data_IF_407021504856
#
_entry.id   IF_407021504856
#
_cell.length_a   1.000
_cell.length_b   1.000
_cell.length_c   1.000
_cell.angle_alpha   90.00
_cell.angle_beta   90.00
_cell.angle_gamma   90.00
#
_symmetry.space_group_name_H-M   'P 1'
#
loop_
_entity.id
_entity.type
_entity.pdbx_description
1 polymer ?
#
# COMPACT_ATOMS: atom_id res chain seq x y z
N UNK A 1 -9.49 33.04 39.88
CA UNK A 1 -9.99 32.07 39.05
C UNK A 1 -10.95 32.45 38.55
N UNK A 2 -10.85 32.03 36.75
CA UNK A 2 -12.14 32.44 36.07
C UNK A 2 -13.20 31.06 35.54
N UNK A 3 -14.32 31.40 36.63
CA UNK A 3 -15.18 30.52 36.73
C UNK A 3 -16.30 29.98 35.68
N UNK A 4 -16.07 31.00 35.03
CA UNK A 4 -17.23 31.00 33.48
C UNK A 4 -16.84 29.96 32.74
N UNK A 5 -15.57 29.41 32.27
CA UNK A 5 -15.06 28.41 31.33
C UNK A 5 -15.50 26.95 32.11
N UNK A 6 -14.89 27.16 33.52
CA UNK A 6 -15.19 25.63 34.26
C UNK A 6 -17.09 25.62 34.02
N UNK A 7 -17.59 26.46 34.42
CA UNK A 7 -19.46 26.08 34.03
C UNK A 7 -19.67 25.85 32.81
N UNK A 8 -19.33 26.07 31.48
CA UNK A 8 -19.44 26.29 30.03
C UNK A 8 -18.80 24.81 30.14
N UNK A 9 -17.98 23.97 30.81
CA UNK A 9 -17.22 22.81 30.87
C UNK A 9 -18.32 21.66 30.94
N UNK A 10 -18.99 22.11 32.27
CA UNK A 10 -19.98 21.40 32.48
C UNK A 10 -21.41 21.39 31.82
N UNK A 11 -21.82 22.25 30.80
CA UNK A 11 -22.50 22.41 30.05
C UNK A 11 -23.42 23.17 30.42
N UNK A 12 -23.75 24.05 30.73
CA UNK A 12 -23.98 25.18 31.11
C UNK A 12 -23.92 26.41 30.19
N UNK A 13 -24.91 26.61 29.40
CA UNK A 13 -24.38 28.09 28.06
C UNK A 13 -24.53 29.52 29.31
N UNK A 14 -23.92 30.09 28.17
CA UNK A 14 -23.44 31.53 28.62
C UNK A 14 -24.03 32.47 29.35
N UNK A 15 -25.85 32.56 28.74
CA UNK A 15 -26.98 33.07 29.59
C UNK A 15 -27.35 32.67 30.74
N UNK A 16 -27.22 30.90 30.89
CA UNK A 16 -27.34 30.22 32.16
C UNK A 16 -26.09 30.79 33.40
N UNK A 17 -25.24 30.76 32.57
CA UNK A 17 -23.87 31.10 33.47
C UNK A 17 -24.18 32.66 34.75
N UNK A 18 -24.36 33.27 33.12
CA UNK A 18 -24.46 34.87 34.20
C UNK A 18 -26.07 35.07 34.69
N UNK A 19 -26.90 34.56 34.77
CA UNK A 19 -28.27 34.15 35.37
C UNK A 19 -27.26 33.72 36.89
N UNK A 20 -26.87 32.21 36.86
CA UNK A 20 -26.54 31.90 38.16
C UNK A 20 -26.13 32.50 39.10
N UNK A 21 -24.98 33.30 38.01
CA UNK A 21 -23.97 34.26 39.12
C UNK A 21 -24.45 35.17 39.64
N UNK A 22 -25.63 35.81 38.94
CA UNK A 22 -26.00 37.14 39.32
C UNK A 22 -27.30 36.61 40.74
N UNK A 23 -27.58 35.30 40.54
CA UNK A 23 -28.35 34.68 41.60
C UNK A 23 -27.39 34.78 43.02
N UNK A 24 -26.12 33.82 42.65
CA UNK A 24 -25.36 33.99 43.64
C UNK A 24 -25.35 35.15 44.54
N UNK A 25 -25.12 36.45 43.61
CA UNK A 25 -24.58 37.77 43.85
C UNK A 25 -25.47 38.04 44.47
N UNK A 26 -26.84 38.27 43.84
CA UNK A 26 -28.09 38.79 44.67
C UNK A 26 -28.76 38.13 45.79
N UNK A 27 -28.50 37.18 45.95
CA UNK A 27 -29.59 36.33 47.00
C UNK A 27 -31.10 36.18 46.14
N UNK A 28 -31.96 35.75 47.00
CA UNK A 28 -32.88 35.97 46.85
C UNK A 28 -34.14 37.42 46.13
N UNK A 29 -34.30 37.19 44.55
CA UNK A 29 -34.73 38.21 43.84
C UNK A 29 -35.84 37.93 42.79
N UNK A 30 -36.41 38.86 42.53
CA UNK A 30 -37.28 38.71 41.62
C UNK A 30 -36.62 38.79 40.01
N UNK A 31 -37.74 39.07 39.10
CA UNK A 31 -36.83 38.63 37.44
C UNK A 31 -36.27 39.95 37.05
N UNK A 32 -36.76 41.33 37.44
CA UNK A 32 -36.17 42.25 37.38
C UNK A 32 -34.72 42.69 37.96
N UNK A 33 -34.50 42.41 38.79
CA UNK A 33 -32.92 42.91 39.45
C UNK A 33 -31.94 41.75 38.85
N UNK A 34 -32.06 40.75 38.58
CA UNK A 34 -31.81 39.67 37.64
C UNK A 34 -31.21 39.72 36.33
N UNK A 35 -32.06 40.39 35.83
CA UNK A 35 -32.05 41.03 34.27
C UNK A 35 -31.53 41.77 34.10
N UNK A 36 -30.92 42.61 35.01
CA UNK A 36 -30.16 43.99 35.45
C UNK A 36 -28.57 43.67 35.10
N UNK A 37 -28.82 42.49 36.15
CA UNK A 37 -27.41 42.07 36.98
C UNK A 37 -26.62 40.97 36.19
N UNK A 38 -27.14 40.15 35.66
CA UNK A 38 -27.10 39.27 34.56
C UNK A 38 -26.72 40.13 33.22
N UNK A 39 -27.20 41.11 33.08
CA UNK A 39 -27.40 41.34 31.06
C UNK A 39 -27.82 40.88 30.32
N UNK A 40 -28.61 40.12 31.00
CA UNK A 40 -30.10 39.25 29.87
C UNK A 40 -30.97 39.78 29.39
N UNK A 41 -31.69 39.16 28.18
CA UNK A 41 -32.87 39.97 27.82
C UNK A 41 -33.93 39.37 28.33
N UNK A 42 -34.80 40.35 29.22
CA UNK A 42 -36.20 39.99 30.09
C UNK A 42 -37.33 39.24 29.16
N UNK A 43 -37.12 38.93 27.98
CA UNK A 43 -38.00 38.25 27.45
C UNK A 43 -37.45 36.51 27.68
N UNK A 44 -36.30 36.19 27.54
CA UNK A 44 -35.38 34.86 28.46
C UNK A 44 -35.76 34.83 29.54
N UNK A 45 -35.48 35.44 29.82
CA UNK A 45 -35.59 35.41 31.52
C UNK A 45 -35.62 34.09 32.86
N UNK A 46 -37.47 34.00 32.86
CA UNK A 46 -38.18 32.89 32.99
C UNK A 46 -37.36 31.94 32.36
N UNK A 47 -37.13 31.51 31.08
CA UNK A 47 -36.98 30.29 29.99
C UNK A 47 -35.47 29.73 31.09
N UNK A 48 -34.57 30.72 31.37
CA UNK A 48 -33.34 30.40 31.75
C UNK A 48 -33.73 30.12 32.84
N UNK A 49 -34.20 30.45 33.85
CA UNK A 49 -34.57 30.31 35.33
C UNK A 49 -34.96 28.85 35.19
N UNK A 50 -36.28 28.64 34.77
CA UNK A 50 -36.57 27.31 34.59
C UNK A 50 -35.75 25.98 34.04
N UNK A 51 -34.94 25.96 33.27
CA UNK A 51 -33.67 25.44 32.91
C UNK A 51 -32.58 24.97 34.08
N UNK A 52 -32.26 26.38 34.97
CA UNK A 52 -31.47 26.34 35.68
C UNK A 52 -31.85 25.20 37.13
N UNK A 53 -33.47 25.46 37.08
CA UNK A 53 -34.39 24.96 37.98
C UNK A 53 -34.12 23.66 37.90
N UNK A 54 -34.33 22.96 36.24
CA UNK A 54 -34.45 21.77 35.85
C UNK A 54 -32.87 21.02 35.81
N UNK A 55 -31.80 22.10 35.92
CA UNK A 55 -30.42 21.30 36.59
C UNK A 55 -30.27 21.24 38.18
N UNK A 56 -31.27 21.99 38.56
CA UNK A 56 -31.11 22.06 40.60
C UNK A 56 -30.39 23.11 40.67
N UNK A 57 -30.26 24.13 40.32
CA UNK A 57 -28.93 25.04 39.96
C UNK A 57 -29.46 26.33 40.77
N UNK A 58 -30.93 26.61 40.34
CA UNK A 58 -31.62 27.46 41.03
C UNK A 58 -32.90 26.60 41.50
N UNK A 59 -33.50 27.57 42.56
CA UNK A 59 -35.14 26.97 42.88
C UNK A 59 -36.03 28.87 43.43
N UNK A 60 -36.83 28.97 43.85
CA UNK A 60 -38.03 29.38 43.83
C UNK A 60 -38.81 29.34 45.29
N UNK A 61 -39.25 31.06 45.68
CA UNK A 61 -39.98 30.39 46.76
C UNK A 61 -41.10 31.94 46.61
N UNK A 62 -42.58 31.62 46.90
CA UNK A 62 -43.20 32.43 46.60
C UNK A 62 -43.29 33.62 48.58
N UNK A 63 -43.15 34.62 47.96
CA UNK A 63 -43.84 35.91 48.79
C UNK A 63 -44.95 36.46 48.60
N UNK A 64 -46.07 36.03 48.89
CA UNK A 64 -47.39 36.53 48.43
C UNK A 64 -47.64 35.87 47.28
N UNK A 65 -47.90 36.91 46.09
CA UNK A 65 -48.20 36.33 44.56
C UNK A 65 -47.14 36.40 43.90
N UNK A 66 -45.84 36.72 44.23
CA UNK A 66 -44.89 37.00 43.65
C UNK A 66 -43.31 35.70 43.60
N UNK A 67 -42.90 35.16 42.78
CA UNK A 67 -41.69 34.92 42.88
C UNK A 67 -40.93 34.79 42.88
N UNK A 68 -39.62 35.18 44.13
CA UNK A 68 -38.40 35.13 44.15
C UNK A 68 -37.60 33.87 44.10
N UNK A 69 -36.52 33.99 42.81
CA UNK A 69 -35.62 33.30 42.98
C UNK A 69 -33.87 33.18 43.43
N UNK A 70 -33.87 32.17 43.99
CA UNK A 70 -32.65 31.93 44.03
C UNK A 70 -31.45 31.19 43.58
N UNK A 71 -30.45 30.92 43.82
CA UNK A 71 -29.34 30.19 43.58
C UNK A 71 -29.69 28.97 44.68
N UNK A 72 -29.30 27.96 44.29
CA UNK A 72 -29.38 26.97 44.61
C UNK A 72 -27.79 26.60 45.68
N UNK A 73 -27.66 25.54 46.93
CA UNK A 73 -26.17 25.65 47.28
C UNK A 73 -25.34 25.02 46.08
N UNK A 74 -24.26 25.69 45.88
CA UNK A 74 -22.75 25.13 45.11
C UNK A 74 -22.52 23.92 44.89
N UNK A 75 -23.10 23.40 46.15
CA UNK A 75 -22.35 21.53 45.95
C UNK A 75 -23.96 21.05 45.39
N UNK A 76 -24.49 21.15 45.00
CA UNK A 76 -26.00 21.11 43.91
C UNK A 76 -25.53 20.61 42.63
N UNK A 77 -24.22 21.61 42.01
CA UNK A 77 -23.67 21.48 41.18
C UNK A 77 -22.83 19.89 41.15
N UNK A 78 -22.63 19.33 42.21
CA UNK A 78 -21.80 17.90 41.77
C UNK A 78 -23.17 17.11 41.81
N UNK A 79 -24.12 17.42 42.29
CA UNK A 79 -25.75 16.54 41.99
C UNK A 79 -25.98 16.69 40.59
N UNK A 80 -26.08 17.51 39.91
CA UNK A 80 -25.63 17.57 38.30
C UNK A 80 -24.82 17.37 37.87
N UNK A 81 -23.74 17.35 38.01
CA UNK A 81 -22.94 16.38 37.51
C UNK A 81 -23.12 15.06 37.48
N UNK A 82 -23.36 14.58 38.48
CA UNK A 82 -23.63 13.02 38.70
C UNK A 82 -24.14 12.32 38.05
N UNK A 83 -25.81 13.02 37.92
CA UNK A 83 -26.62 12.90 37.07
C UNK A 83 -26.99 12.80 35.82
N UNK A 84 -25.73 13.96 34.99
CA UNK A 84 -25.54 13.41 33.87
C UNK A 84 -24.56 12.43 33.71
N UNK A 85 -23.36 11.97 34.27
CA UNK A 85 -22.22 10.78 34.12
C UNK A 85 -23.64 9.79 34.08
N UNK A 86 -24.28 9.49 35.03
CA UNK A 86 -25.08 8.13 35.46
C UNK A 86 -26.53 8.34 33.68
N UNK A 87 -26.49 9.28 32.91
CA UNK A 87 -27.55 9.64 32.40
C UNK A 87 -26.48 9.10 31.22
N UNK A 88 -25.32 9.70 30.51
CA UNK A 88 -23.92 9.51 30.13
C UNK A 88 -24.16 7.97 29.84
N UNK A 89 -23.96 7.76 30.83
CA UNK A 89 -23.49 5.72 31.13
C UNK A 89 -24.63 5.08 30.53
N UNK A 90 -25.94 5.44 30.93
CA UNK A 90 -27.46 4.88 30.45
C UNK A 90 -27.44 4.59 28.60
N UNK A 91 -26.67 5.55 28.39
CA UNK A 91 -27.29 6.46 26.57
C UNK A 91 -25.60 5.51 26.42
N UNK A 92 -24.68 5.36 26.81
CA UNK A 92 -23.94 4.54 25.67
C UNK A 92 -24.11 2.97 26.18
N UNK A 93 -24.78 2.20 27.11
CA UNK A 93 -25.29 0.91 27.34
C UNK A 93 -26.12 0.67 26.12
N UNK A 94 -26.88 1.80 26.22
CA UNK A 94 -27.89 1.60 24.98
C UNK A 94 -27.59 1.62 23.37
N UNK A 95 -26.71 2.63 23.05
CA UNK A 95 -25.94 2.21 22.22
C UNK A 95 -25.24 1.16 21.77
N UNK A 96 -24.60 0.60 22.80
CA UNK A 96 -23.73 -0.64 22.67
C UNK A 96 -24.63 -1.76 22.42
N UNK A 97 -25.98 -1.84 23.13
CA UNK A 97 -27.08 -2.71 22.71
C UNK A 97 -27.39 -2.70 20.78
N UNK A 98 -27.69 -1.47 20.66
CA UNK A 98 -27.78 -1.89 18.86
C UNK A 98 -26.95 -1.56 18.30
N UNK A 99 -25.36 -1.42 18.68
CA UNK A 99 -24.62 -1.35 17.85
C UNK A 99 -24.20 -2.64 16.91
N UNK A 100 -24.38 -3.69 17.24
CA UNK A 100 -24.44 -5.53 16.26
C UNK A 100 -25.77 -5.15 15.31
N UNK A 101 -26.71 -4.52 15.45
CA UNK A 101 -27.74 -4.40 14.70
C UNK A 101 -27.11 -3.17 13.35
N UNK A 102 -26.47 -1.68 13.98
CA UNK A 102 -25.56 -1.23 13.10
C UNK A 102 -25.14 -1.59 12.47
N UNK A 103 -24.09 -2.62 12.86
CA UNK A 103 -22.89 -3.31 12.07
C UNK A 103 -23.77 -4.12 10.79
N UNK A 104 -25.16 -5.16 11.23
CA UNK A 104 -25.84 -5.84 10.41
C UNK A 104 -26.57 -4.84 9.57
N UNK A 105 -27.13 -3.88 9.41
CA UNK A 105 -27.66 -2.99 8.60
C UNK A 105 -26.51 -2.72 7.27
N UNK A 106 -25.19 -2.28 7.97
CA UNK A 106 -23.83 -1.70 7.18
C UNK A 106 -23.69 -2.95 6.08
N UNK A 107 -23.29 -4.26 6.73
CA UNK A 107 -23.47 -5.53 6.22
C UNK A 107 -24.32 -6.02 5.05
N UNK A 108 -25.45 -5.62 5.43
CA UNK A 108 -26.50 -5.94 4.52
C UNK A 108 -26.92 -4.94 2.99
N UNK A 109 -26.20 -3.35 3.26
CA UNK A 109 -25.63 -2.96 2.75
C UNK A 109 -24.18 -2.90 1.94
N UNK A 110 -23.84 -3.40 2.19
CA UNK A 110 -22.11 -3.95 1.30
C UNK A 110 -22.13 -5.19 0.63
N UNK A 111 -23.79 -5.58 0.71
CA UNK A 111 -24.70 -7.02 0.32
C UNK A 111 -24.91 -6.07 -1.00
N UNK A 112 -25.16 -5.04 -1.21
CA UNK A 112 -25.47 -4.22 -2.35
C UNK A 112 -24.67 -3.57 -3.18
N UNK A 113 -23.34 -2.94 -2.55
CA UNK A 113 -22.44 -2.20 -2.41
C UNK A 113 -21.14 -3.11 -3.41
N UNK A 114 -21.34 -3.52 -4.49
CA UNK A 114 -19.77 -4.63 -4.91
C UNK A 114 -19.13 -3.63 -4.75
N UNK A 115 -18.59 -2.17 -5.49
CA UNK A 115 -17.52 -1.72 -5.10
C UNK A 115 -17.72 -0.36 -4.74
N UNK A 116 -15.95 0.33 -3.65
CA UNK A 116 -16.40 1.15 -3.18
C UNK A 116 -15.06 2.31 -3.68
N UNK A 117 -15.27 3.57 -3.96
CA UNK A 117 -14.42 4.49 -4.38
C UNK A 117 -13.25 5.01 -3.43
N UNK A 118 -12.00 4.63 -3.00
CA UNK A 118 -11.53 5.92 -2.17
C UNK A 118 -10.62 7.02 -2.78
N UNK A 119 -10.38 8.25 -2.17
CA UNK A 119 -9.77 9.18 -2.66
C UNK A 119 -8.74 9.95 -1.91
N UNK A 120 -7.57 10.24 -2.20
CA UNK A 120 -6.62 10.83 -1.66
C UNK A 120 -5.76 9.29 -0.63
N UNK A 121 -4.95 10.30 0.17
CA UNK A 121 -4.32 9.17 0.98
C UNK A 121 -4.54 8.95 2.13
N UNK A 122 -5.74 9.42 2.70
CA UNK A 122 -6.56 8.91 3.78
C UNK A 122 -6.97 8.00 3.17
N UNK A 123 -7.70 7.81 2.11
CA UNK A 123 -8.48 6.88 0.85
C UNK A 123 -7.28 5.69 0.50
N UNK A 124 -6.23 6.04 0.36
CA UNK A 124 -5.41 4.66 -0.02
C UNK A 124 -5.00 4.27 1.36
N UNK A 125 -4.28 4.70 2.35
CA UNK A 125 -4.65 4.41 4.04
C UNK A 125 -5.40 3.45 4.41
N UNK A 126 -6.86 4.02 3.97
CA UNK A 126 -7.73 3.29 4.58
C UNK A 126 -7.87 1.60 3.52
N UNK A 127 -8.22 1.74 2.53
CA UNK A 127 -8.25 0.57 1.37
C UNK A 127 -7.18 -0.29 1.67
N UNK A 128 -6.04 0.21 1.73
CA UNK A 128 -4.83 -0.91 2.15
C UNK A 128 -4.33 -1.57 3.77
N UNK A 129 -4.84 -0.42 4.50
CA UNK A 129 -4.86 -1.37 5.73
C UNK A 129 -6.34 -1.62 6.03
N UNK A 130 -7.23 -2.02 5.55
CA UNK A 130 -8.35 -3.15 5.58
C UNK A 130 -8.12 -4.25 5.04
N UNK A 131 -7.55 -4.22 4.57
CA UNK A 131 -6.78 -5.79 3.97
C UNK A 131 -6.55 -6.45 5.24
N UNK A 132 -5.46 -6.04 6.08
CA UNK A 132 -5.31 -6.67 7.30
C UNK A 132 -6.61 -7.40 8.29
N UNK A 133 -7.26 -6.67 7.92
CA UNK A 133 -8.50 -7.02 8.73
C UNK A 133 -9.65 -8.49 8.32
N UNK A 134 -8.60 -9.16 7.03
CA UNK A 134 -9.39 -9.73 6.73
C UNK A 134 -8.03 -11.15 5.83
N UNK A 135 -6.69 -10.71 5.99
CA UNK A 135 -5.13 -11.41 5.80
C UNK A 135 -4.97 -11.93 6.65
N UNK A 136 -4.51 -13.24 6.94
CA UNK A 136 -3.80 -13.75 7.70
C UNK A 136 -2.47 -14.22 7.44
N UNK A 137 -1.56 -14.87 8.57
CA UNK A 137 -0.45 -15.35 8.36
C UNK A 137 0.21 -16.58 7.01
N UNK A 138 0.61 -16.12 6.11
CA UNK A 138 0.79 -17.21 5.15
C UNK A 138 -0.02 -16.70 3.87
N UNK A 139 -1.08 -16.39 4.02
CA UNK A 139 -1.55 -15.78 3.07
C UNK A 139 -1.58 -14.74 1.47
N UNK A 140 -1.48 -14.74 0.72
CA UNK A 140 -0.48 -14.27 -0.54
C UNK A 140 -1.36 -13.23 -1.15
N UNK A 141 -0.78 -11.58 -1.60
CA UNK A 141 -1.63 -11.10 -2.07
C UNK A 141 -0.75 -11.03 -3.29
N UNK A 142 -1.53 -10.84 -4.73
CA UNK A 142 -1.09 -10.67 -5.78
C UNK A 142 -1.18 -9.54 -6.65
N UNK A 143 -0.27 -9.16 -7.28
CA UNK A 143 0.05 -7.62 -7.66
C UNK A 143 -0.01 -7.71 -8.96
N UNK A 144 -0.60 -6.85 -9.93
CA UNK A 144 -0.29 -6.63 -11.55
C UNK A 144 -0.35 -5.31 -11.55
N UNK A 145 0.55 -4.75 -12.78
CA UNK A 145 0.51 -3.43 -13.78
C UNK A 145 0.71 -2.20 -12.69
N UNK A 146 1.77 -2.59 -11.97
CA UNK A 146 2.16 -1.25 -10.47
C UNK A 146 3.19 -0.25 -11.46
N UNK A 147 2.71 0.88 -12.16
CA UNK A 147 3.64 1.33 -12.85
C UNK A 147 3.99 2.63 -11.46
N UNK A 148 5.36 3.33 -12.40
CA UNK A 148 5.99 4.32 -11.91
C UNK A 148 5.18 5.45 -10.90
N UNK A 149 5.14 5.58 -9.81
CA UNK A 149 4.68 6.75 -8.72
C UNK A 149 4.87 7.74 -8.10
N UNK A 150 4.30 8.37 -7.36
CA UNK A 150 4.59 9.58 -6.82
C UNK A 150 5.94 9.11 -5.11
N UNK A 151 6.35 9.94 -5.10
CA UNK A 151 7.39 9.71 -4.21
C UNK A 151 6.55 9.51 -2.79
N UNK A 152 5.56 10.35 -2.55
CA UNK A 152 4.62 10.11 -0.98
C UNK A 152 3.92 8.63 -1.51
N UNK A 153 3.36 8.12 -2.54
CA UNK A 153 3.04 6.89 -2.79
C UNK A 153 3.98 5.86 -2.59
N UNK A 154 4.99 5.75 -2.93
CA UNK A 154 6.17 5.45 -3.02
C UNK A 154 6.60 4.63 -1.54
N UNK A 155 6.82 5.65 -0.59
CA UNK A 155 6.64 6.03 0.56
C UNK A 155 5.83 5.35 1.76
N UNK A 156 4.59 5.37 0.98
CA UNK A 156 3.57 4.86 1.96
C UNK A 156 3.60 3.17 1.56
N UNK A 157 3.64 2.62 0.25
CA UNK A 157 3.97 1.12 0.37
C UNK A 157 5.51 1.12 1.16
N UNK A 158 6.86 1.82 1.11
CA UNK A 158 7.73 1.02 1.90
C UNK A 158 7.15 0.52 3.40
N UNK A 159 6.27 1.87 4.03
CA UNK A 159 5.89 1.40 5.47
C UNK A 159 4.82 -0.23 5.39
N UNK A 160 4.11 0.20 4.06
CA UNK A 160 2.76 -0.88 4.49
C UNK A 160 3.49 -2.28 3.83
N UNK A 161 4.50 -2.27 2.82
CA UNK A 161 5.70 -3.43 2.83
C UNK A 161 6.04 -4.21 4.12
N UNK A 162 6.36 -3.44 5.31
CA UNK A 162 7.09 -3.55 6.35
C UNK A 162 6.45 -4.12 7.24
N UNK A 163 5.12 -3.61 7.39
CA UNK A 163 3.80 -4.06 8.36
C UNK A 163 3.17 -5.23 7.63
N UNK A 164 3.01 -5.47 6.51
CA UNK A 164 2.55 -6.58 5.66
C UNK A 164 3.69 -8.19 6.09
N UNK A 165 4.81 -7.67 5.36
CA UNK A 165 5.84 -8.46 5.83
C UNK A 165 5.85 -9.33 7.69
N UNK A 166 5.90 -7.84 8.49
CA UNK A 166 5.62 -8.52 9.65
C UNK A 166 4.54 -9.31 10.09
N UNK A 167 3.40 -8.92 9.88
CA UNK A 167 2.13 -10.17 9.67
C UNK A 167 2.49 -11.34 8.59
N UNK A 168 3.43 -11.40 8.24
CA UNK A 168 3.91 -13.03 7.31
C UNK A 168 2.63 -12.98 6.05
N UNK A 169 2.42 -12.04 5.64
CA UNK A 169 1.28 -11.84 4.77
C UNK A 169 2.74 -11.88 3.31
N UNK A 170 2.56 -12.96 2.36
CA UNK A 170 3.02 -13.21 1.37
C UNK A 170 2.75 -12.11 0.06
N UNK A 171 3.89 -11.87 -0.85
CA UNK A 171 3.30 -10.22 -2.08
C UNK A 171 4.39 -11.37 -3.15
N UNK A 172 3.53 -11.74 -4.04
CA UNK A 172 3.77 -11.54 -5.78
C UNK A 172 3.44 -10.46 -6.10
N UNK A 173 4.28 -9.92 -6.83
CA UNK A 173 4.25 -8.21 -7.98
C UNK A 173 5.00 -8.33 -8.68
N UNK A 174 4.09 -8.11 -9.91
CA UNK A 174 4.60 -7.72 -11.44
C UNK A 174 4.46 -6.13 -11.27
N UNK A 175 5.28 -5.71 -11.40
CA UNK A 175 5.79 -3.63 -11.77
C UNK A 175 5.72 -3.70 -13.28
N UNK A 176 5.55 -2.52 -13.53
CA UNK A 176 5.88 -2.36 -15.58
C UNK A 176 7.45 -1.90 -14.97
N UNK A 177 7.39 -1.69 -16.36
CA UNK A 177 9.08 -1.48 -16.49
C UNK A 177 9.45 -0.06 -15.89
N UNK A 178 8.64 0.60 -16.01
CA UNK A 178 8.40 1.95 -15.51
C UNK A 178 8.57 2.43 -14.10
N UNK A 179 8.52 1.70 -13.45
CA UNK A 179 8.80 1.30 -11.34
C UNK A 179 10.33 0.88 -11.97
N UNK A 180 10.81 0.47 -12.37
CA UNK A 180 12.37 -0.19 -12.65
C UNK A 180 13.12 0.45 -11.31
N UNK A 181 13.83 0.61 -10.35
CA UNK A 181 14.90 1.42 -9.74
C UNK A 181 14.07 2.11 -8.96
N UNK A 182 12.46 2.08 -8.67
CA UNK A 182 12.21 2.37 -7.68
C UNK A 182 12.21 2.37 -5.98
N UNK A 183 12.45 2.64 -5.19
CA UNK A 183 12.60 2.22 -3.90
C UNK A 183 11.81 0.67 -3.43
N UNK A 184 10.47 0.75 -3.77
CA UNK A 184 9.72 -0.67 -3.66
C UNK A 184 10.11 -1.61 -4.44
N UNK A 185 10.89 -1.33 -5.28
CA UNK A 185 11.19 -3.08 -6.33
C UNK A 185 12.45 -3.57 -5.78
N UNK A 186 12.96 -2.68 -4.91
CA UNK A 186 13.98 -3.46 -4.52
C UNK A 186 13.66 -4.37 -3.17
N UNK A 187 14.37 -5.81 -3.36
CA UNK A 187 14.08 -6.52 -2.59
C UNK A 187 14.37 -6.28 -0.88
N UNK A 188 15.00 -5.83 -0.57
CA UNK A 188 15.39 -4.93 0.75
C UNK A 188 14.27 -4.42 1.32
N UNK A 189 13.69 -3.75 0.70
CA UNK A 189 12.11 -2.86 1.10
C UNK A 189 11.04 -3.53 0.84
N UNK A 190 11.34 -4.88 -0.22
CA UNK A 190 9.72 -5.48 0.12
C UNK A 190 9.90 -6.74 0.56
N UNK A 191 10.42 -7.11 1.56
CA UNK A 191 10.48 -8.52 2.63
C UNK A 191 9.09 -9.70 2.37
N UNK A 192 9.42 -10.73 2.01
CA UNK A 192 8.40 -11.89 1.76
C UNK A 192 7.46 -11.27 0.55
N UNK A 193 8.18 -10.94 -1.01
CA UNK A 193 7.50 -10.79 -1.92
C UNK A 193 8.14 -11.45 -2.30
N UNK A 194 7.66 -12.39 -3.92
CA UNK A 194 8.71 -12.42 -4.84
C UNK A 194 8.10 -10.82 -6.30
N UNK A 195 9.39 -10.55 -6.64
CA UNK A 195 9.61 -9.44 -7.70
C UNK A 195 9.55 -9.98 -8.77
N UNK A 196 8.54 -9.38 -9.97
CA UNK A 196 8.79 -9.35 -10.81
C UNK A 196 8.42 -8.21 -11.94
N UNK A 197 8.52 -8.13 -13.18
CA UNK A 197 8.21 -7.14 -14.08
C UNK A 197 7.64 -7.75 -15.19
N UNK A 198 6.60 -6.62 -15.44
CA UNK A 198 6.00 -6.99 -17.50
C UNK A 198 7.06 -6.94 -18.27
N UNK A 199 6.42 -7.19 -19.19
CA UNK A 199 7.14 -7.01 -20.84
C UNK A 199 7.51 -5.55 -20.94
N UNK A 200 7.76 -4.76 -21.77
CA UNK A 200 7.83 -3.48 -21.90
C UNK A 200 6.50 -2.79 -22.35
N UNK A 201 5.90 -3.62 -23.52
CA UNK A 201 4.67 -3.31 -24.67
C UNK A 201 3.55 -3.45 -23.68
N UNK A 202 3.35 -4.21 -22.91
CA UNK A 202 2.48 -4.28 -21.84
C UNK A 202 2.44 -3.07 -21.24
N UNK A 203 1.40 -1.82 -21.03
CA UNK A 203 0.87 -0.61 -20.73
C UNK A 203 -0.22 -1.12 -19.61
N UNK A 204 -0.01 -1.32 -18.65
CA UNK A 204 -1.46 -1.14 -17.68
C UNK A 204 -1.65 0.26 -17.02
N UNK A 205 -2.90 0.73 -17.39
CA UNK A 205 -3.57 2.35 -16.85
C UNK A 205 -3.68 1.98 -15.37
N UNK A 206 -3.81 0.97 -14.72
CA UNK A 206 -3.87 0.61 -13.02
C UNK A 206 -3.59 -0.51 -12.74
N UNK A 207 -2.65 -0.42 -11.92
CA UNK A 207 -2.02 -1.69 -10.75
C UNK A 207 -3.69 -2.22 -10.35
N UNK A 208 -3.41 -3.53 -9.97
CA UNK A 208 -4.67 -4.37 -9.89
C UNK A 208 -4.00 -5.34 -8.75
N UNK A 209 -4.78 -5.33 -7.41
CA UNK A 209 -4.13 -5.53 -6.03
C UNK A 209 -5.48 -7.03 -6.02
N UNK A 210 -5.16 -8.21 -5.27
CA UNK A 210 -5.95 -8.95 -5.63
C UNK A 210 -5.49 -9.78 -4.60
N UNK A 211 -6.31 -9.70 -3.60
CA UNK A 211 -6.52 -10.80 -2.25
C UNK A 211 -8.09 -11.61 -1.96
N UNK A 212 -7.86 -12.84 -1.33
CA UNK A 212 -9.52 -13.33 -0.60
C UNK A 212 -10.56 -12.91 -2.25
N UNK A 213 -11.12 -12.45 -1.75
CA UNK A 213 -12.73 -12.47 -2.88
C UNK A 213 -12.67 -10.31 -3.16
N UNK A 214 -11.43 -9.49 -2.67
CA UNK A 214 -11.02 -8.64 -3.16
C UNK A 214 -10.27 -8.23 -4.19
N UNK A 215 -10.73 -7.14 -4.72
CA UNK A 215 -9.80 -6.68 -5.67
C UNK A 215 -9.52 -5.04 -5.22
N UNK A 216 -8.27 -4.32 -5.80
CA UNK A 216 -8.58 -3.14 -5.62
C UNK A 216 -7.77 -2.61 -6.78
N UNK A 217 -8.42 -1.68 -7.46
CA UNK A 217 -7.65 -1.38 -8.88
C UNK A 217 -7.32 0.06 -8.45
N UNK A 218 -6.32 0.34 -8.78
CA UNK A 218 -5.62 1.35 -8.76
C UNK A 218 -5.42 2.47 -9.80
N UNK A 219 -5.52 3.06 -10.21
CA UNK A 219 -5.25 3.69 -11.71
C UNK A 219 -3.76 4.74 -11.74
N UNK A 220 -2.72 4.50 -12.20
CA UNK A 220 -1.86 5.45 -12.52
C UNK A 220 -2.47 6.79 -11.83
N UNK A 221 -1.49 7.72 -11.10
CA UNK A 221 -1.58 8.80 -10.49
C UNK A 221 -1.76 10.36 -11.75
N UNK A 222 -2.96 10.15 -12.33
CA UNK A 222 -3.07 11.42 -13.46
C UNK A 222 -3.62 12.74 -12.29
N UNK A 223 -3.64 12.68 -11.40
CA UNK A 223 -4.48 13.79 -10.35
C UNK A 223 -3.09 13.67 -9.12
N UNK A 224 -2.94 15.04 -8.37
CA UNK A 224 -2.28 15.22 -7.21
C UNK A 224 -2.59 14.59 -6.16
N UNK A 225 -3.68 12.92 -6.28
CA UNK A 225 -4.25 12.54 -5.31
C UNK A 225 -4.62 11.12 -5.81
N UNK A 226 -4.10 10.20 -4.77
CA UNK A 226 -4.19 8.37 -6.36
C UNK A 226 -6.06 8.35 -5.44
N UNK A 227 -6.67 7.97 -6.21
CA UNK A 227 -7.99 7.10 -6.61
C UNK A 227 -7.70 5.83 -6.38
N UNK A 228 -8.57 4.80 -6.06
CA UNK A 228 -8.71 3.62 -5.48
C UNK A 228 -10.28 2.91 -5.75
N UNK A 229 -10.55 1.95 -7.00
CA UNK A 229 -11.30 1.56 -6.78
C UNK A 229 -11.67 -0.31 -5.72
N UNK A 230 -12.15 -0.44 -5.00
CA UNK A 230 -12.28 -1.37 -3.89
C UNK A 230 -13.52 -2.30 -4.48
N UNK A 231 -13.20 -3.45 -4.94
CA UNK A 231 -14.52 -4.20 -5.43
C UNK A 231 -14.45 -5.95 -4.66
N UNK A 232 -15.30 -6.28 -4.08
CA UNK A 232 -15.70 -7.23 -2.97
C UNK A 232 -16.53 -8.02 -3.74
N UNK A 233 -16.09 -8.98 -4.85
CA UNK A 233 -16.88 -10.10 -5.42
C UNK A 233 -15.24 -11.02 -5.81
N UNK A 234 -16.21 -12.16 -5.24
CA UNK A 234 -15.46 -13.51 -5.99
C UNK A 234 -15.09 -13.54 -7.08
N UNK A 235 -15.91 -13.70 -8.35
CA UNK A 235 -16.17 -13.62 -9.31
C UNK A 235 -14.96 -12.89 -9.61
N UNK A 236 -15.16 -11.48 -9.55
CA UNK A 236 -13.92 -9.90 -9.98
C UNK A 236 -12.78 -10.79 -9.72
N UNK A 237 -12.53 -11.04 -8.30
CA UNK A 237 -11.42 -11.51 -7.75
C UNK A 237 -10.92 -12.60 -8.28
N UNK A 238 -11.39 -13.77 -9.48
CA UNK A 238 -11.17 -14.50 -9.86
C UNK A 238 -10.98 -14.52 -10.80
N UNK A 239 -11.32 -13.88 -11.68
CA UNK A 239 -10.81 -13.00 -12.84
C UNK A 239 -9.81 -12.65 -13.08
N UNK A 240 -9.13 -11.88 -12.23
CA UNK A 240 -7.96 -10.84 -12.04
C UNK A 240 -6.75 -11.47 -11.55
N UNK A 241 -7.34 -13.23 -10.61
CA UNK A 241 -6.33 -14.15 -10.46
C UNK A 241 -5.70 -14.89 -11.60
N UNK A 242 -7.02 -14.90 -12.62
CA UNK A 242 -6.84 -16.30 -13.62
C UNK A 242 -5.36 -15.20 -14.47
N UNK A 243 -5.79 -13.50 -14.74
CA UNK A 243 -5.41 -12.74 -15.74
C UNK A 243 -3.72 -13.00 -14.91
N UNK A 244 -3.41 -12.58 -13.47
CA UNK A 244 -2.42 -12.38 -12.64
C UNK A 244 -1.46 -13.37 -12.87
N UNK A 245 -1.82 -14.79 -12.67
CA UNK A 245 -1.21 -16.63 -13.10
C UNK A 245 -0.98 -16.68 -14.19
N UNK A 246 -1.68 -15.62 -15.79
CA UNK A 246 -0.98 -15.72 -16.45
C UNK A 246 0.55 -14.94 -17.36
N UNK A 247 0.05 -14.06 -16.44
CA UNK A 247 1.69 -13.18 -16.42
C UNK A 247 2.62 -13.50 -15.83
N UNK A 248 1.74 -14.09 -14.65
CA UNK A 248 3.20 -14.74 -13.75
C UNK A 248 4.11 -16.24 -13.99
N UNK A 249 2.93 -16.82 -14.62
CA UNK A 249 3.70 -18.24 -15.03
C UNK A 249 3.93 -18.06 -16.26
N UNK A 250 4.21 -17.18 -17.16
CA UNK A 250 5.39 -17.03 -18.25
C UNK A 250 6.49 -17.92 -18.38
N UNK A 251 6.88 -18.91 -19.26
CA UNK A 251 8.11 -19.86 -18.74
C UNK A 251 9.52 -18.80 -19.47
N UNK A 252 9.40 -17.26 -19.85
CA UNK A 252 10.36 -17.15 -20.70
C UNK A 252 10.36 -15.34 -19.51
N UNK A 253 11.51 -14.89 -19.54
CA UNK A 253 11.42 -13.61 -19.24
C UNK A 253 11.99 -13.03 -20.57
N UNK A 254 11.50 -11.92 -20.99
CA UNK A 254 11.91 -10.70 -21.99
C UNK A 254 12.49 -9.48 -21.30
N UNK A 255 13.38 -8.68 -21.35
CA UNK A 255 13.99 -7.75 -21.67
C UNK A 255 14.26 -6.85 -22.50
N UNK A 256 14.44 -5.89 -22.01
CA UNK A 256 14.95 -4.62 -23.25
C UNK A 256 15.91 -3.77 -23.00
N UNK A 257 16.57 -3.48 -23.74
CA UNK A 257 17.73 -2.62 -23.73
C UNK A 257 19.18 -3.57 -22.94
N UNK A 258 19.53 -2.63 -22.11
CA UNK A 258 20.82 -3.69 -21.88
C UNK A 258 20.30 -4.02 -20.34
N UNK A 259 19.28 -3.81 -19.70
CA UNK A 259 18.99 -4.44 -18.62
C UNK A 259 19.11 -6.07 -18.62
N UNK A 260 18.44 -6.73 -19.52
CA UNK A 260 18.57 -8.71 -20.44
C UNK A 260 20.15 -8.87 -19.91
N UNK A 261 21.34 -8.61 -20.80
CA UNK A 261 22.57 -8.53 -20.58
C UNK A 261 23.06 -8.84 -19.61
N UNK A 262 22.29 -7.80 -18.57
CA UNK A 262 22.96 -7.29 -17.26
C UNK A 262 22.61 -8.41 -16.38
N UNK A 263 21.37 -8.63 -16.38
CA UNK A 263 20.51 -9.44 -15.86
C UNK A 263 21.54 -11.44 -15.81
N UNK A 264 21.60 -11.80 -17.45
CA UNK A 264 21.86 -12.80 -17.45
C UNK A 264 23.29 -12.75 -16.84
N UNK A 265 24.13 -12.20 -16.82
CA UNK A 265 25.47 -11.98 -16.46
C UNK A 265 25.59 -12.08 -15.16
N UNK A 266 24.49 -11.39 -14.24
CA UNK A 266 24.38 -11.85 -13.14
C UNK A 266 23.93 -12.84 -12.25
N UNK A 267 22.88 -13.05 -13.06
CA UNK A 267 22.54 -14.77 -13.01
C UNK A 267 23.04 -16.14 -13.61
N UNK A 268 23.74 -16.02 -14.31
CA UNK A 268 25.03 -17.36 -14.57
C UNK A 268 25.98 -17.73 -13.28
N UNK A 269 26.14 -16.24 -12.67
CA UNK A 269 27.30 -16.34 -11.67
C UNK A 269 26.75 -17.26 -10.26
N UNK A 270 25.78 -16.96 -10.10
CA UNK A 270 24.94 -16.91 -9.08
C UNK A 270 24.39 -19.20 -9.49
N UNK A 271 23.49 -19.19 -10.63
CA UNK A 271 23.06 -20.48 -10.61
C UNK A 271 24.02 -21.37 -11.43
N UNK A 272 24.77 -21.50 -11.64
CA UNK A 272 25.52 -22.46 -12.68
C UNK A 272 27.39 -22.18 -11.99
N UNK A 273 27.81 -23.32 -12.74
CA UNK A 273 29.17 -24.17 -12.10
C UNK A 273 29.81 -24.27 -13.76
N UNK A 274 28.75 -24.20 -14.81
CA UNK A 274 29.75 -24.32 -16.07
C UNK A 274 28.63 -23.40 -16.90
N UNK A 275 29.02 -22.77 -18.20
CA UNK A 275 28.59 -22.22 -18.84
C UNK A 275 28.99 -22.22 -20.30
N UNK A 276 28.10 -22.51 -21.43
CA UNK A 276 27.90 -22.48 -22.70
C UNK A 276 27.49 -21.61 -23.70
N UNK A 277 28.57 -21.16 -24.48
CA UNK A 277 27.82 -19.61 -25.59
C UNK A 277 28.29 -19.73 -26.85
N UNK A 278 27.02 -20.04 -27.87
CA UNK A 278 27.07 -19.81 -28.92
C UNK A 278 26.50 -18.00 -29.80
N UNK A 279 27.48 -17.45 -30.64
CA UNK A 279 27.58 -16.90 -31.53
C UNK A 279 27.48 -15.48 -31.10
N UNK A 280 28.74 -15.54 -30.43
CA UNK A 280 29.53 -14.06 -29.63
C UNK A 280 30.11 -13.27 -30.47
N UNK A 281 29.90 -12.29 -30.64
CA UNK A 281 30.66 -11.23 -31.02
C UNK A 281 31.21 -10.01 -30.32
N UNK A 282 32.41 -9.54 -30.51
CA UNK A 282 33.15 -8.70 -29.50
C UNK A 282 32.38 -6.88 -29.95
N UNK A 283 32.03 -6.75 -30.79
CA UNK A 283 31.47 -5.59 -30.93
C UNK A 283 30.30 -5.03 -30.14
N UNK A 284 29.14 -6.63 -29.87
CA UNK A 284 28.33 -6.82 -28.96
C UNK A 284 28.73 -6.39 -27.58
N UNK A 285 29.99 -6.86 -27.30
CA UNK A 285 30.25 -7.49 -25.78
C UNK A 285 30.34 -5.65 -25.34
N UNK A 286 31.16 -4.74 -26.17
CA UNK A 286 31.54 -3.27 -25.72
C UNK A 286 30.45 -2.47 -25.08
N UNK A 287 28.90 -2.99 -25.58
CA UNK A 287 28.18 -2.33 -24.68
C UNK A 287 27.75 -2.71 -23.21
N UNK A 288 28.43 -3.78 -22.97
CA UNK A 288 28.53 -4.23 -21.62
C UNK A 288 29.80 -4.35 -20.85
N UNK A 289 30.52 -3.88 -21.73
CA UNK A 289 31.93 -4.09 -21.16
C UNK A 289 32.18 -3.92 -19.96
N UNK A 290 31.82 -3.28 -18.89
CA UNK A 290 32.45 -2.55 -17.76
C UNK A 290 31.53 -4.28 -16.63
N UNK A 291 30.26 -4.53 -17.06
CA UNK A 291 29.09 -5.80 -16.68
C UNK A 291 29.98 -7.08 -16.65
N UNK A 292 30.92 -6.84 -17.59
CA UNK A 292 31.71 -8.61 -18.41
C UNK A 292 32.62 -8.32 -17.48
N UNK A 293 33.77 -7.59 -17.87
CA UNK A 293 34.64 -7.50 -17.24
C UNK A 293 34.59 -7.56 -15.07
N UNK A 294 33.56 -7.09 -14.75
CA UNK A 294 33.68 -7.87 -13.25
C UNK A 294 33.12 -9.40 -13.82
N UNK A 295 32.48 -9.49 -14.26
CA UNK A 295 31.61 -11.12 -14.62
C UNK A 295 32.62 -11.68 -14.68
N UNK A 296 33.82 -11.46 -15.74
CA UNK A 296 35.06 -12.54 -15.41
C UNK A 296 36.12 -12.82 -14.43
N UNK A 297 35.92 -11.62 -13.80
CA UNK A 297 36.76 -11.61 -12.17
C UNK A 297 36.18 -12.33 -11.24
N UNK A 298 34.55 -12.37 -11.39
CA UNK A 298 33.47 -13.43 -10.20
C UNK A 298 33.86 -14.70 -10.87
N UNK A 299 33.90 -15.58 -12.40
CA UNK A 299 34.08 -16.71 -12.94
C UNK A 299 35.24 -16.92 -12.35
N UNK A 300 36.34 -16.21 -12.34
CA UNK A 300 37.89 -17.00 -11.75
C UNK A 300 37.77 -17.26 -10.01
N UNK A 301 36.81 -15.80 -9.61
CA UNK A 301 37.09 -16.48 -8.28
C UNK A 301 36.32 -17.50 -7.59
N UNK A 302 35.28 -17.84 -8.25
CA UNK A 302 34.48 -19.20 -8.30
C UNK A 302 34.42 -20.45 -8.97
N UNK A 303 35.69 -20.15 -9.97
CA UNK A 303 36.05 -21.50 -10.61
C UNK A 303 35.21 -22.15 -11.68
N UNK A 304 33.97 -20.94 -12.07
CA UNK A 304 33.29 -21.66 -13.13
C UNK A 304 33.71 -21.65 -14.18
N UNK A 305 33.57 -22.32 -14.97
CA UNK A 305 33.67 -23.25 -16.81
C UNK A 305 32.89 -22.33 -17.42
N UNK A 306 33.68 -22.00 -18.85
CA UNK A 306 32.92 -21.48 -19.65
C UNK A 306 33.50 -22.30 -21.14
N UNK A 307 32.47 -22.83 -22.36
CA UNK A 307 32.95 -22.89 -23.22
C UNK A 307 32.02 -21.90 -24.20
N UNK A 308 33.01 -21.27 -24.92
CA UNK A 308 32.28 -20.05 -25.72
C UNK A 308 32.88 -19.99 -27.38
N UNK A 309 31.73 -19.98 -28.23
CA UNK A 309 31.92 -20.33 -29.50
C UNK A 309 31.57 -18.78 -30.02
N UNK A 310 32.58 -18.19 -30.72
CA UNK A 310 32.73 -16.75 -31.34
C UNK A 310 32.39 -16.69 -32.75
N UNK A 311 32.06 -15.71 -33.27
CA UNK A 311 32.10 -15.29 -34.77
C UNK A 311 34.19 -15.45 -35.23
N UNK A 312 34.22 -15.65 -36.17
CA UNK A 312 35.29 -15.97 -36.55
C UNK A 312 35.82 -14.55 -36.56
N UNK A 313 37.14 -14.62 -36.32
CA UNK A 313 37.78 -12.77 -36.16
C UNK A 313 37.29 -12.10 -35.46
N UNK A 314 36.06 -12.53 -34.56
CA UNK A 314 35.88 -11.66 -33.48
C UNK A 314 36.85 -12.08 -32.20
N UNK A 315 37.19 -10.78 -31.46
CA UNK A 315 38.22 -10.53 -30.42
C UNK A 315 37.33 -11.69 -28.90
N UNK A 316 38.36 -12.20 -28.00
CA UNK A 316 37.06 -12.91 -26.72
C UNK A 316 37.96 -12.59 -25.35
N UNK A 317 36.92 -11.94 -25.12
CA UNK A 317 36.92 -11.86 -23.60
C UNK A 317 36.59 -12.68 -22.38
N UNK A 318 37.50 -13.02 -22.02
CA UNK A 318 37.63 -14.64 -21.39
C UNK A 318 38.18 -14.17 -19.77
N UNK A 319 37.94 -15.58 -19.33
CA UNK A 319 38.65 -16.47 -17.72
C UNK A 319 39.49 -17.04 -18.08
N UNK A 320 40.79 -17.58 -17.41
CA UNK A 320 41.41 -18.78 -17.22
C UNK A 320 40.77 -19.64 -17.74
N UNK A 321 39.35 -19.95 -16.90
CA UNK A 321 38.74 -21.06 -16.74
C UNK A 321 37.49 -21.09 -18.40
N UNK A 322 38.37 -20.70 -19.11
CA UNK A 322 37.51 -20.65 -20.41
C UNK A 322 37.92 -21.24 -21.59
N UNK A 323 36.95 -22.05 -22.42
CA UNK A 323 37.65 -22.54 -23.38
C UNK A 323 36.70 -21.93 -24.86
N UNK A 324 37.34 -21.57 -25.62
CA UNK A 324 37.09 -20.80 -26.66
C UNK A 324 37.19 -21.45 -28.13
N UNK A 325 36.53 -21.12 -28.82
CA UNK A 325 36.88 -21.71 -30.19
C UNK A 325 35.89 -21.04 -31.02
N UNK A 326 35.75 -20.93 -32.65
CA UNK A 326 35.55 -19.48 -33.26
C UNK A 326 34.75 -20.12 -34.71
N UNK A 327 33.16 -20.36 -35.09
CA UNK A 327 32.36 -20.55 -35.83
C UNK A 327 32.82 -19.92 -37.32
N UNK A 328 33.07 -20.77 -37.89
CA UNK A 328 33.04 -20.04 -39.48
C UNK A 328 31.50 -19.05 -40.02
N UNK A 329 32.30 -18.15 -40.47
CA UNK A 329 31.18 -16.73 -40.87
C UNK A 329 29.63 -17.27 -41.34
N UNK A 330 29.84 -18.48 -42.38
CA UNK A 330 28.69 -19.02 -43.45
C UNK A 330 27.79 -19.37 -41.89
N UNK A 331 28.09 -20.00 -41.00
CA UNK A 331 27.74 -20.96 -39.66
C UNK A 331 27.13 -20.06 -38.62
N UNK A 332 27.29 -18.32 -38.70
CA UNK A 332 26.83 -17.50 -37.91
C UNK A 332 25.67 -17.33 -37.78
N UNK A 333 25.08 -17.31 -36.99
CA UNK A 333 23.85 -16.62 -36.51
C UNK A 333 23.52 -15.12 -35.43
N UNK A 334 22.89 -14.23 -36.31
CA UNK A 334 23.01 -13.04 -35.17
C UNK A 334 22.26 -13.02 -34.04
N UNK A 335 21.61 -14.15 -33.57
CA UNK A 335 21.24 -15.38 -32.56
C UNK A 335 22.72 -15.22 -31.47
N UNK A 336 23.02 -14.79 -30.51
CA UNK A 336 23.97 -14.76 -29.19
C UNK A 336 23.26 -15.51 -28.28
N UNK A 337 23.42 -16.76 -28.22
CA UNK A 337 22.59 -17.64 -27.07
C UNK A 337 23.30 -17.85 -25.93
N UNK A 338 23.31 -18.14 -24.74
CA UNK A 338 23.43 -18.35 -23.43
C UNK A 338 23.07 -19.44 -22.60
N UNK A 339 23.73 -21.03 -22.13
CA UNK A 339 23.18 -21.67 -21.46
C UNK A 339 23.72 -21.99 -20.44
N UNK A 340 22.82 -21.97 -19.44
CA UNK A 340 23.64 -22.51 -18.23
C UNK A 340 22.41 -23.03 -16.92
N UNK A 341 23.18 -23.57 -16.02
CA UNK A 341 22.05 -24.25 -15.42
C UNK A 341 20.94 -24.92 -15.93
N UNK A 342 19.47 -24.48 -15.49
CA UNK A 342 18.50 -24.63 -16.59
C UNK A 342 17.57 -23.66 -17.11
N UNK A 343 18.25 -22.84 -17.77
CA UNK A 343 18.18 -21.68 -18.61
C UNK A 343 19.07 -21.74 -20.04
N UNK A 344 17.79 -20.78 -20.88
CA UNK A 344 18.97 -20.57 -21.98
C UNK A 344 18.32 -19.05 -22.23
N UNK A 345 19.72 -18.25 -22.31
CA UNK A 345 19.53 -16.62 -22.53
C UNK A 345 19.48 -16.81 -24.30
N UNK A 346 18.72 -16.26 -25.04
CA UNK A 346 19.19 -15.74 -26.39
C UNK A 346 19.07 -14.23 -26.30
N UNK A 347 19.60 -13.58 -27.18
CA UNK A 347 19.93 -12.33 -27.49
C UNK A 347 20.06 -11.61 -28.29
N UNK A 348 18.98 -10.79 -28.78
CA UNK A 348 19.12 -9.72 -30.25
C UNK A 348 19.84 -8.94 -29.95
N UNK A 349 20.77 -8.47 -30.59
CA UNK A 349 21.62 -7.06 -30.17
C UNK A 349 21.00 -5.74 -31.85
N UNK A 350 19.70 -6.39 -32.12
CA UNK A 350 19.23 -4.92 -32.54
C UNK A 350 18.54 -4.15 -31.94
N UNK A 351 17.80 -2.93 -32.78
CA UNK A 351 17.66 -1.83 -31.82
C UNK A 351 15.94 -2.39 -31.98
N UNK A 352 14.90 -2.70 -30.84
CA UNK A 352 15.49 -2.44 -29.61
C UNK A 352 16.24 -3.43 -28.90
N UNK A 353 17.02 -3.69 -28.66
CA UNK A 353 18.39 -4.51 -28.00
C UNK A 353 16.85 -5.89 -27.10
N UNK A 354 16.51 -7.08 -27.16
CA UNK A 354 15.83 -7.82 -26.82
C UNK A 354 16.70 -9.13 -25.93
N UNK A 355 15.91 -9.03 -24.94
CA UNK A 355 16.95 -11.02 -24.24
C UNK A 355 15.76 -11.39 -23.82
N UNK A 356 15.59 -12.54 -24.50
CA UNK A 356 14.72 -13.90 -23.88
C UNK A 356 15.39 -14.68 -22.67
N UNK A 357 14.87 -14.58 -21.54
CA UNK A 357 15.91 -15.76 -20.46
C UNK A 357 14.47 -17.02 -20.38
N UNK A 358 14.59 -17.83 -20.98
CA UNK A 358 13.78 -19.35 -20.74
C UNK A 358 14.31 -20.25 -19.87
N UNK A 359 13.67 -20.33 -18.66
CA UNK A 359 13.81 -20.98 -17.92
C UNK A 359 12.92 -22.85 -18.27
N UNK A 360 13.59 -23.39 -18.26
CA UNK A 360 13.10 -25.07 -18.58
C UNK A 360 14.11 -25.71 -18.77
N UNK A 361 14.49 -26.80 -17.74
CA UNK A 361 15.50 -27.87 -17.85
C UNK A 361 15.31 -28.66 -19.36
N UNK A 362 14.24 -29.31 -19.71
CA UNK A 362 14.09 -29.46 -21.04
C UNK A 362 14.76 -28.88 -22.23
N UNK A 363 14.76 -28.01 -22.04
CA UNK A 363 15.07 -26.27 -23.52
C UNK A 363 16.53 -26.71 -23.40
N UNK A 364 16.96 -26.20 -22.22
CA UNK A 364 18.55 -26.42 -21.71
C UNK A 364 18.86 -27.42 -22.08
N UNK A 365 18.51 -28.42 -22.03
CA UNK A 365 19.47 -29.97 -22.19
C UNK A 365 19.14 -29.93 -23.41
N UNK A 366 18.41 -30.15 -24.79
CA UNK A 366 18.06 -29.88 -25.88
C UNK A 366 19.55 -28.90 -26.21
N UNK A 367 19.29 -27.74 -25.95
CA UNK A 367 20.07 -26.70 -26.65
C UNK A 367 22.02 -27.02 -25.80
N UNK A 368 22.08 -27.50 -24.96
CA UNK A 368 23.32 -28.25 -24.68
C UNK A 368 23.79 -28.88 -25.49
N UNK A 369 22.99 -30.17 -26.17
CA UNK A 369 22.97 -31.17 -27.23
C UNK A 369 23.18 -30.36 -28.67
N UNK A 370 23.11 -29.43 -28.90
CA UNK A 370 23.48 -28.45 -30.31
C UNK A 370 24.47 -28.14 -29.92
N UNK A 371 25.06 -27.47 -28.66
CA UNK A 371 26.18 -26.97 -28.23
C UNK A 371 27.79 -27.77 -28.77
N UNK A 372 27.20 -29.34 -28.22
CA UNK A 372 27.74 -30.13 -28.36
C UNK A 372 28.36 -30.54 -29.85
N UNK A 373 27.30 -30.75 -30.55
CA UNK A 373 27.52 -30.49 -31.80
C UNK A 373 28.16 -29.65 -32.52
N UNK A 374 27.88 -28.56 -32.68
CA UNK A 374 28.80 -27.14 -32.85
C UNK A 374 30.46 -27.16 -31.67
N UNK A 375 30.54 -28.15 -30.99
CA UNK A 375 31.61 -27.69 -30.48
C UNK A 375 32.64 -29.01 -30.70
N UNK A 376 31.76 -30.11 -31.31
CA UNK A 376 33.30 -31.16 -31.59
C UNK A 376 33.68 -30.48 -33.16
#
# INVERSE_FOLDING_TARGET
>A
MDIEPILSEIGLVKSEIKVYLALLELGSATTGPIVEKANVSSSKIYEILDKLIQKGLASYILRGKTKYFEAAEPERILDYLKEKEEKLSREKESIKKILPELKLKRELSKAKQEAVIYRGMKGLHTAFFSAFEELSKGDIIRVMGVPSRSEKVNLFFLKWNRERARRGIRLKILFDESARGEPQTLEKNSPLSEIRFMPEDVLTPAAINIYKETTIIFPAETEKQPLLIVIKSKEVADSFRAQFDLYWNQPAKVYHGLSGPKFVLKDMIKESKEIRAIGLEYYKQELVLKDLTRFVKELEKRKIHERLLFKAGSKAITSKYSEVRFLPEEYFSPLHIEIYGNKVAMFDWTEPITTIVIEKEGIAKGYKKYFELLWS
#
